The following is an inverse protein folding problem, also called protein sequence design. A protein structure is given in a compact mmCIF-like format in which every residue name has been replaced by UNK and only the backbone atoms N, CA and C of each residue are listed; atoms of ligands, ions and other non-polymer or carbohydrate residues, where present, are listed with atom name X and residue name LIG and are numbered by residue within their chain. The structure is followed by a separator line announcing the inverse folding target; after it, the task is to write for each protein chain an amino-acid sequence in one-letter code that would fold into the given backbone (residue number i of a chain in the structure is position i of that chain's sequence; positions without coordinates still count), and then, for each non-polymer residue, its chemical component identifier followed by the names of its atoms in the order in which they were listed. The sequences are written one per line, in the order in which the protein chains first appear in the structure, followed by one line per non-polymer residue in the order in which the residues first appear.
data_IF_814895598841
#
_entry.id   IF_814895598841
#
_cell.length_a   1.000
_cell.length_b   1.000
_cell.length_c   1.000
_cell.angle_alpha   90.00
_cell.angle_beta   90.00
_cell.angle_gamma   90.00
#
_symmetry.space_group_name_H-M   'P 1'
#
loop_
_entity.id
_entity.type
_entity.pdbx_description
1 polymer ?
#
# COMPACT_ATOMS: atom_id res chain seq x y z
N UNK A 1 28.86 -6.96 -19.74
CA UNK A 1 27.73 -7.92 -18.80
C UNK A 1 27.70 -9.20 -19.74
N UNK A 2 27.90 -10.40 -18.94
CA UNK A 2 27.81 -11.73 -19.59
C UNK A 2 26.39 -12.13 -19.63
N UNK A 3 25.89 -12.04 -20.99
CA UNK A 3 24.49 -12.19 -21.11
C UNK A 3 23.90 -13.88 -20.77
N UNK A 4 23.08 -13.92 -19.43
CA UNK A 4 22.73 -15.57 -19.20
C UNK A 4 21.88 -15.79 -20.21
N UNK A 5 22.50 -17.22 -20.49
CA UNK A 5 21.19 -17.83 -21.56
C UNK A 5 20.00 -18.01 -21.14
N UNK A 6 18.87 -17.58 -21.88
CA UNK A 6 17.57 -17.85 -21.22
C UNK A 6 17.25 -19.07 -20.51
N UNK A 7 17.72 -19.88 -21.11
CA UNK A 7 16.95 -21.64 -20.20
C UNK A 7 17.84 -21.41 -19.04
N UNK A 8 18.72 -20.93 -18.87
CA UNK A 8 19.44 -20.52 -17.25
C UNK A 8 18.68 -19.95 -16.88
N UNK A 9 17.62 -18.88 -16.69
CA UNK A 9 16.99 -18.15 -15.90
C UNK A 9 15.57 -18.96 -15.58
N UNK A 10 15.34 -19.57 -16.44
CA UNK A 10 13.89 -20.25 -16.86
C UNK A 10 13.86 -21.63 -15.56
N UNK A 11 15.44 -22.55 -15.59
CA UNK A 11 15.67 -23.34 -15.27
C UNK A 11 15.95 -22.42 -13.21
N UNK A 12 16.43 -21.75 -13.37
CA UNK A 12 16.58 -21.12 -12.30
C UNK A 12 15.38 -20.57 -11.45
N UNK A 13 14.26 -19.60 -12.21
CA UNK A 13 12.70 -19.55 -11.39
C UNK A 13 12.38 -20.87 -11.09
N UNK A 14 11.86 -21.85 -11.98
CA UNK A 14 11.15 -23.44 -11.73
C UNK A 14 12.15 -23.74 -10.62
N UNK A 15 13.27 -23.98 -10.44
CA UNK A 15 13.80 -24.57 -8.66
C UNK A 15 13.64 -23.86 -7.58
N UNK A 16 13.18 -22.46 -7.65
CA UNK A 16 13.32 -21.95 -6.46
C UNK A 16 12.06 -21.51 -6.31
N UNK A 17 10.78 -21.11 -7.02
CA UNK A 17 9.08 -20.81 -7.12
C UNK A 17 8.22 -22.00 -6.87
N UNK A 18 8.27 -23.04 -8.33
CA UNK A 18 7.31 -23.85 -8.73
C UNK A 18 7.62 -25.04 -9.15
N UNK A 19 8.83 -25.35 -8.74
CA UNK A 19 8.99 -27.04 -8.64
C UNK A 19 8.44 -27.03 -7.27
N UNK A 20 8.30 -28.95 -7.42
CA UNK A 20 7.76 -29.87 -6.15
C UNK A 20 8.38 -29.29 -5.16
N UNK A 21 9.84 -29.78 -5.08
CA UNK A 21 10.82 -29.07 -4.05
C UNK A 21 10.55 -27.44 -3.25
N UNK A 22 10.14 -26.81 -4.12
CA UNK A 22 10.34 -24.81 -4.31
C UNK A 22 9.11 -24.85 -3.20
N UNK A 23 7.71 -25.49 -3.54
CA UNK A 23 6.58 -25.23 -3.02
C UNK A 23 6.32 -26.00 -1.72
N UNK A 24 7.20 -26.94 -1.44
CA UNK A 24 7.56 -27.46 -0.23
C UNK A 24 8.50 -27.11 1.05
N UNK A 25 9.79 -26.38 0.61
CA UNK A 25 10.88 -25.40 0.91
C UNK A 25 9.78 -24.24 1.55
N UNK A 26 9.29 -23.28 0.71
CA UNK A 26 8.43 -22.25 0.81
C UNK A 26 7.29 -22.55 2.12
N UNK A 27 6.35 -23.27 1.64
CA UNK A 27 5.77 -23.72 2.66
C UNK A 27 6.24 -24.02 4.09
N UNK A 28 6.83 -24.66 4.10
CA UNK A 28 7.60 -25.03 5.08
C UNK A 28 8.59 -23.81 5.92
N UNK A 29 9.06 -23.06 5.49
CA UNK A 29 9.70 -21.70 5.63
C UNK A 29 8.36 -20.71 5.94
N UNK A 30 7.48 -20.81 5.34
CA UNK A 30 6.45 -19.78 5.90
C UNK A 30 6.00 -19.89 7.57
N UNK A 31 5.90 -21.28 7.54
CA UNK A 31 5.28 -21.85 9.38
C UNK A 31 6.94 -21.36 10.00
N UNK A 32 8.23 -21.19 9.68
CA UNK A 32 9.22 -21.31 10.42
C UNK A 32 8.93 -19.76 10.81
N UNK A 33 8.74 -19.02 9.77
CA UNK A 33 8.95 -17.47 9.77
C UNK A 33 7.07 -16.51 10.77
N UNK A 34 6.35 -17.59 10.78
CA UNK A 34 4.70 -17.38 11.30
C UNK A 34 4.87 -16.35 12.43
N UNK A 35 5.96 -16.87 13.53
CA UNK A 35 6.12 -15.74 15.02
C UNK A 35 6.20 -14.55 14.51
N UNK A 36 7.73 -14.50 13.85
CA UNK A 36 8.24 -12.99 13.20
C UNK A 36 7.19 -12.77 12.42
N UNK A 37 6.43 -13.01 11.41
CA UNK A 37 5.69 -12.31 10.42
C UNK A 37 4.66 -11.78 10.88
N UNK A 38 4.26 -12.52 12.24
CA UNK A 38 3.09 -11.92 13.16
C UNK A 38 3.27 -10.64 14.07
N UNK A 39 4.54 -10.92 14.76
CA UNK A 39 4.47 -9.67 15.14
C UNK A 39 5.31 -8.27 14.29
N UNK A 40 5.49 -8.55 13.03
CA UNK A 40 6.07 -7.61 12.24
C UNK A 40 4.46 -6.91 11.56
N UNK A 41 3.29 -7.54 10.86
CA UNK A 41 2.32 -7.56 11.07
C UNK A 41 1.31 -6.77 11.69
N UNK A 42 1.42 -6.97 13.44
CA UNK A 42 1.04 -6.08 14.47
C UNK A 42 1.86 -4.81 14.80
N UNK A 43 2.66 -4.88 14.29
CA UNK A 43 3.91 -3.39 14.48
C UNK A 43 3.35 -2.39 14.01
N UNK A 44 3.49 -3.03 12.21
CA UNK A 44 3.60 -2.11 11.06
C UNK A 44 2.20 -1.51 10.93
N UNK A 45 1.24 -2.74 10.45
CA UNK A 45 -0.26 -2.60 10.10
C UNK A 45 -1.15 -1.81 10.95
N UNK A 46 -1.21 -2.17 12.07
CA UNK A 46 -1.94 -1.36 13.38
C UNK A 46 -1.55 0.13 12.99
N UNK A 47 -0.49 0.49 12.90
CA UNK A 47 0.30 2.54 13.01
C UNK A 47 -0.46 2.68 11.75
N UNK A 48 -0.69 2.20 10.40
CA UNK A 48 -0.98 2.83 9.19
C UNK A 48 -2.15 2.86 9.20
N UNK A 49 -3.01 1.68 9.49
CA UNK A 49 -4.53 1.46 9.03
C UNK A 49 -5.65 3.05 10.55
N UNK A 50 -4.60 2.67 11.50
CA UNK A 50 -5.29 3.76 12.58
C UNK A 50 -4.86 4.85 12.05
N UNK A 51 -4.30 5.33 11.45
CA UNK A 51 -3.76 6.65 11.36
C UNK A 51 -4.71 6.96 10.01
N UNK A 52 -4.53 6.25 9.19
CA UNK A 52 -5.91 5.83 8.12
C UNK A 52 -7.45 6.56 8.17
N UNK A 53 -7.74 5.95 9.25
CA UNK A 53 -8.62 6.01 9.60
C UNK A 53 -8.87 7.42 10.88
N UNK A 54 -8.04 7.52 11.60
CA UNK A 54 -8.24 9.31 11.92
C UNK A 54 -7.58 10.33 11.34
N UNK A 55 -6.81 10.09 10.19
CA UNK A 55 -6.97 11.15 8.90
C UNK A 55 -8.02 10.90 8.26
N UNK A 56 -8.59 10.14 7.88
CA UNK A 56 -10.11 10.22 7.32
C UNK A 56 -10.68 11.01 7.73
N UNK A 57 -11.76 11.03 8.96
CA UNK A 57 -12.45 11.73 9.72
C UNK A 57 -11.69 13.15 9.92
N UNK A 58 -10.63 13.75 9.92
CA UNK A 58 -9.85 14.82 9.87
C UNK A 58 -10.46 15.39 8.61
N UNK A 59 -10.13 14.68 7.59
CA UNK A 59 -10.11 14.91 6.51
C UNK A 59 -11.24 15.07 5.32
N UNK A 60 -12.53 14.32 5.97
CA UNK A 60 -13.28 13.53 5.16
C UNK A 60 -13.11 12.70 4.22
N UNK A 61 -12.17 11.79 4.58
CA UNK A 61 -12.47 10.73 3.62
C UNK A 61 -12.81 9.07 4.18
N UNK A 62 -13.65 8.84 3.67
CA UNK A 62 -14.03 7.03 4.39
C UNK A 62 -13.24 6.37 4.37
N UNK A 63 -13.34 5.09 5.15
CA UNK A 63 -12.53 4.50 5.59
C UNK A 63 -12.58 2.95 4.03
N UNK A 64 -13.82 3.00 3.41
CA UNK A 64 -13.26 2.50 2.17
C UNK A 64 -12.67 2.91 0.95
N UNK A 65 -12.90 4.29 0.97
CA UNK A 65 -11.24 4.98 0.38
C UNK A 65 -9.97 4.59 0.73
N UNK A 66 -9.28 4.13 1.82
CA UNK A 66 -8.07 3.96 1.95
C UNK A 66 -8.04 2.45 1.60
N UNK A 67 -7.85 2.19 0.56
CA UNK A 67 -7.08 0.59 -0.26
C UNK A 67 -6.39 -0.38 0.85
N UNK A 68 -5.20 0.96 1.28
CA UNK A 68 -4.75 0.05 2.05
C UNK A 68 -5.33 -0.79 3.70
N UNK A 69 -6.74 0.00 3.84
CA UNK A 69 -7.04 -0.16 4.66
C UNK A 69 -8.39 -1.74 4.35
N UNK A 70 -9.12 -1.17 3.05
CA UNK A 70 -10.36 -2.29 3.13
C UNK A 70 -9.80 -2.89 2.02
N UNK A 71 -8.41 -3.32 1.86
CA UNK A 71 -7.95 -4.47 1.11
C UNK A 71 -8.34 -5.82 1.83
N UNK A 72 -9.03 -7.10 1.54
CA UNK A 72 -8.82 -8.37 1.89
C UNK A 72 -8.99 -9.61 1.09
N UNK A 73 -8.34 -10.57 1.53
CA UNK A 73 -8.82 -11.96 0.17
C UNK A 73 -9.28 -13.22 1.01
N UNK A 74 -10.84 -13.17 0.15
CA UNK A 74 -10.82 -15.03 0.83
C UNK A 74 -10.31 -16.05 0.06
N UNK A 75 -9.87 -17.11 0.41
CA UNK A 75 -9.51 -18.19 0.00
C UNK A 75 -10.56 -19.35 -0.31
N UNK A 76 -10.54 -19.40 -1.17
CA UNK A 76 -11.26 -21.03 -1.76
C UNK A 76 -10.51 -22.10 -2.33
N UNK A 77 -10.68 -23.10 -2.15
CA UNK A 77 -10.24 -24.31 -2.46
C UNK A 77 -10.58 -24.57 -3.54
N UNK A 78 -9.65 -25.02 -4.19
CA UNK A 78 -10.10 -25.56 -6.01
C UNK A 78 -10.23 -26.87 -5.86
N UNK A 79 -11.23 -26.96 -7.13
CA UNK A 79 -11.99 -28.37 -7.52
C UNK A 79 -11.17 -29.38 -7.76
N UNK A 80 -10.92 -30.70 -7.95
CA UNK A 80 -10.15 -31.45 -8.09
C UNK A 80 -9.56 -30.90 -10.11
N UNK A 81 -10.50 -30.85 -10.97
CA UNK A 81 -10.06 -30.59 -12.06
C UNK A 81 -9.33 -29.10 -12.26
N UNK A 82 -9.43 -28.26 -11.38
CA UNK A 82 -8.90 -27.08 -11.38
C UNK A 82 -7.88 -27.15 -10.89
N UNK A 83 -7.71 -28.10 -10.05
CA UNK A 83 -5.87 -28.18 -9.26
C UNK A 83 -5.22 -29.03 -10.35
N UNK A 84 -6.15 -29.86 -11.16
CA UNK A 84 -5.35 -30.85 -12.40
C UNK A 84 -4.49 -29.90 -13.13
N UNK A 85 -5.57 -28.97 -13.74
CA UNK A 85 -4.85 -27.91 -14.45
C UNK A 85 -4.29 -26.40 -13.75
N UNK A 86 -3.43 -26.99 -12.69
CA UNK A 86 -2.40 -26.39 -11.62
C UNK A 86 -3.38 -25.02 -10.82
N UNK A 87 -4.42 -24.71 -10.89
CA UNK A 87 -5.30 -24.03 -9.95
C UNK A 87 -4.97 -24.21 -8.57
N UNK A 88 -3.91 -23.92 -7.87
CA UNK A 88 -3.99 -24.16 -6.51
C UNK A 88 -4.31 -23.46 -5.42
N UNK A 89 -5.00 -22.24 -5.33
CA UNK A 89 -5.80 -21.50 -4.92
C UNK A 89 -6.52 -20.48 -5.91
N UNK A 90 -7.95 -20.00 -5.55
CA UNK A 90 -8.51 -19.30 -5.46
C UNK A 90 -8.46 -18.04 -4.43
N UNK A 91 -8.67 -17.15 -5.13
CA UNK A 91 -8.60 -15.34 -4.26
C UNK A 91 -9.49 -14.84 -4.61
N UNK A 92 -10.88 -14.77 -4.23
CA UNK A 92 -11.62 -13.87 -4.36
C UNK A 92 -11.87 -12.27 -3.33
N UNK A 93 -11.35 -11.20 -3.81
CA UNK A 93 -11.78 -9.81 -3.06
C UNK A 93 -12.79 -9.76 -2.44
N UNK A 94 -12.19 -9.80 -1.14
CA UNK A 94 -14.18 -9.58 -0.36
C UNK A 94 -13.96 -7.92 -0.25
N UNK A 95 -15.49 -7.73 -0.27
CA UNK A 95 -15.92 -6.16 -0.49
C UNK A 95 -16.44 -5.85 0.86
N UNK A 96 -15.68 -4.98 1.18
CA UNK A 96 -16.44 -4.47 2.61
C UNK A 96 -17.03 -3.31 2.19
N UNK A 97 -17.43 -2.35 1.10
CA UNK A 97 -18.52 -1.62 1.10
C UNK A 97 -19.95 -2.56 1.29
N UNK A 98 -19.76 -3.76 0.80
CA UNK A 98 -21.06 -4.61 0.98
C UNK A 98 -21.08 -5.10 2.43
N UNK A 99 -20.00 -5.45 3.37
CA UNK A 99 -19.74 -6.23 4.48
C UNK A 99 -20.05 -5.32 5.56
N UNK A 100 -19.90 -3.68 5.63
CA UNK A 100 -19.69 -2.86 6.16
C UNK A 100 -20.20 -1.28 5.56
N UNK A 101 -21.60 -0.80 6.30
CA UNK A 101 -22.37 0.02 5.60
C UNK A 101 -21.39 1.33 6.29
N UNK A 102 -21.28 1.03 7.69
CA UNK A 102 -20.55 2.51 8.17
C UNK A 102 -19.59 2.91 7.05
N UNK A 103 -18.22 1.70 6.66
CA UNK A 103 -17.12 2.48 5.73
C UNK A 103 -17.65 3.17 4.91
N UNK A 104 -18.89 3.42 4.02
CA UNK A 104 -19.37 4.04 2.88
C UNK A 104 -20.20 5.38 2.76
N UNK A 105 -20.48 5.38 4.24
CA UNK A 105 -21.53 6.77 4.72
C UNK A 105 -20.61 7.55 6.13
N UNK A 106 -20.62 8.50 6.24
CA UNK A 106 -19.78 9.50 6.92
C UNK A 106 -20.44 9.65 8.39
N UNK A 107 -22.37 9.29 8.01
CA UNK A 107 -22.81 8.97 9.05
C UNK A 107 -23.04 8.28 10.03
N UNK A 108 -23.31 7.19 9.13
CA UNK A 108 -22.87 5.75 9.67
C UNK A 108 -21.62 5.62 10.22
N UNK A 109 -20.65 6.25 9.64
CA UNK A 109 -19.14 5.59 10.19
C UNK A 109 -19.56 6.49 11.72
N UNK A 110 -19.72 7.81 12.47
CA UNK A 110 -19.70 8.43 13.10
C UNK A 110 -20.75 7.55 14.06
N UNK A 111 -22.15 7.64 13.62
CA UNK A 111 -23.02 6.29 14.63
C UNK A 111 -22.13 5.10 15.29
N UNK A 112 -21.80 4.68 14.45
CA UNK A 112 -21.21 3.21 14.90
C UNK A 112 -19.90 3.28 15.56
N UNK A 113 -18.89 4.23 15.19
CA UNK A 113 -18.16 3.84 15.85
C UNK A 113 -17.94 4.97 17.20
N UNK A 114 -18.31 6.05 17.17
CA UNK A 114 -18.54 7.40 18.31
C UNK A 114 -19.46 7.58 19.34
N UNK A 115 -19.01 7.46 20.92
CA UNK A 115 -20.41 7.67 21.48
C UNK A 115 -21.37 8.81 21.76
N UNK A 116 -22.41 8.83 21.67
CA UNK A 116 -23.50 9.44 21.28
C UNK A 116 -23.90 10.75 21.61
N UNK A 117 -22.31 10.94 22.69
CA UNK A 117 -22.62 12.50 23.51
C UNK A 117 -21.83 13.63 22.32
N UNK A 118 -20.36 12.89 21.48
CA UNK A 118 -20.25 13.93 20.24
C UNK A 118 -19.97 13.24 19.57
N UNK A 119 -21.39 12.77 18.87
CA UNK A 119 -21.62 12.31 17.35
C UNK A 119 -22.24 13.98 16.39
N UNK A 120 -23.31 14.86 17.58
CA UNK A 120 -23.71 15.77 16.82
C UNK A 120 -22.63 16.52 16.69
N UNK A 121 -21.69 16.62 17.47
CA UNK A 121 -20.47 17.91 17.10
C UNK A 121 -19.19 17.19 16.16
N UNK A 122 -19.34 15.88 15.79
CA UNK A 122 -18.74 15.38 14.73
C UNK A 122 -19.19 15.38 13.35
N UNK A 123 -20.64 15.24 13.31
CA UNK A 123 -21.66 15.66 11.93
C UNK A 123 -21.47 17.09 11.71
N UNK A 124 -21.23 17.53 12.41
CA UNK A 124 -21.15 18.93 12.26
C UNK A 124 -19.82 19.47 11.43
N UNK A 125 -19.28 19.16 11.67
CA UNK A 125 -17.50 19.10 10.69
C UNK A 125 -17.68 18.57 9.88
N UNK A 126 -18.23 17.70 9.74
CA UNK A 126 -18.86 17.16 8.21
C UNK A 126 -19.76 17.75 7.02
N UNK A 127 -18.79 18.76 6.27
CA UNK A 127 -19.51 19.06 5.25
C UNK A 127 -20.02 18.20 4.35
N UNK A 128 -21.07 17.67 3.92
CA UNK A 128 -21.74 16.96 3.00
C UNK A 128 -20.88 17.40 1.46
N UNK A 129 -20.97 16.38 0.91
CA UNK A 129 -20.07 16.37 -0.24
C UNK A 129 -20.98 16.64 -1.35
N UNK A 130 -20.70 17.43 -2.35
CA UNK A 130 -21.29 17.24 -3.35
C UNK A 130 -21.56 16.45 -4.26
N UNK A 131 -22.43 16.02 -4.39
CA UNK A 131 -23.32 14.77 -5.79
C UNK A 131 -23.41 15.90 -7.06
N UNK A 132 -22.97 15.33 -7.96
CA UNK A 132 -23.44 15.82 -9.46
C UNK A 132 -24.89 15.93 -9.74
N UNK A 133 -25.68 16.69 -10.10
CA UNK A 133 -27.08 16.22 -9.91
C UNK A 133 -27.92 16.16 -8.88
N UNK A 134 -27.53 16.21 -7.94
CA UNK A 134 -28.59 16.02 -6.88
C UNK A 134 -28.01 17.38 -5.76
N UNK A 135 -26.91 17.10 -5.61
CA UNK A 135 -26.73 18.68 -4.26
C UNK A 135 -26.27 20.19 -5.14
N UNK A 136 -27.71 20.84 -4.67
CA UNK A 136 -27.89 22.33 -5.32
C UNK A 136 -26.63 22.86 -5.62
N UNK A 137 -26.74 24.03 -6.17
CA UNK A 137 -25.40 24.48 -6.60
C UNK A 137 -25.00 25.81 -5.07
N UNK A 138 -24.03 25.60 -4.97
CA UNK A 138 -23.33 26.27 -3.46
C UNK A 138 -23.15 25.86 -2.27
N UNK A 139 -24.44 24.70 -2.38
CA UNK A 139 -24.18 24.26 -1.37
C UNK A 139 -23.74 22.91 -0.98
N UNK A 140 -22.85 22.35 -1.62
CA UNK A 140 -21.59 21.36 -1.69
C UNK A 140 -20.47 21.52 -1.61
N UNK A 141 -19.62 20.88 -0.30
CA UNK A 141 -18.24 20.98 -0.63
C UNK A 141 -17.71 19.86 -2.02
N UNK A 142 -16.69 20.48 -2.65
CA UNK A 142 -16.01 19.40 -3.72
C UNK A 142 -14.72 19.66 -2.98
N UNK A 143 -14.03 17.97 -2.66
CA UNK A 143 -12.98 17.47 -2.42
C UNK A 143 -12.55 17.56 -3.98
N UNK A 144 -11.08 18.12 -4.27
CA UNK A 144 -10.24 18.48 -5.56
C UNK A 144 -9.69 16.82 -5.20
N UNK A 145 -10.37 16.01 -6.27
CA UNK A 145 -9.49 14.36 -6.52
C UNK A 145 -8.68 14.07 -6.61
N UNK A 146 -7.28 15.33 -6.75
CA UNK A 146 -6.02 15.04 -6.47
C UNK A 146 -5.74 14.46 -5.40
N UNK A 147 -6.50 15.50 -3.82
CA UNK A 147 -5.67 15.66 -2.84
C UNK A 147 -6.22 14.59 -1.96
N UNK A 148 -7.51 14.18 -2.21
CA UNK A 148 -7.76 12.61 -1.92
C UNK A 148 -7.54 11.37 -2.54
N UNK A 149 -6.74 11.23 -3.42
CA UNK A 149 -6.11 10.21 -4.56
C UNK A 149 -4.40 10.15 -3.91
N UNK A 150 -4.08 11.57 -3.53
CA UNK A 150 -2.59 12.11 -2.54
C UNK A 150 -2.86 11.43 -1.68
N UNK A 151 -3.93 11.37 -0.45
CA UNK A 151 -3.80 10.83 0.94
C UNK A 151 -3.57 9.10 0.64
N UNK A 152 -4.66 9.18 -0.27
CA UNK A 152 -4.25 7.60 -0.74
C UNK A 152 -3.22 6.54 -0.87
N UNK A 153 -2.43 7.75 -2.03
CA UNK A 153 -0.75 6.92 -2.23
C UNK A 153 -0.19 7.10 -1.93
N UNK A 154 0.11 7.96 -1.14
CA UNK A 154 1.04 8.20 0.40
C UNK A 154 1.16 7.63 1.40
N UNK A 155 0.19 7.62 1.96
CA UNK A 155 -0.33 6.09 2.88
C UNK A 155 0.54 4.72 1.96
N UNK A 156 -0.20 4.21 1.19
CA UNK A 156 0.46 3.06 0.57
C UNK A 156 1.96 3.13 0.28
N UNK A 157 2.36 4.45 -0.52
CA UNK A 157 3.87 4.32 -0.56
C UNK A 157 4.94 4.37 0.80
N UNK A 158 4.17 5.40 1.58
CA UNK A 158 5.15 5.22 3.33
C UNK A 158 5.12 3.45 3.40
N UNK A 159 3.73 3.01 3.53
CA UNK A 159 3.55 1.62 3.99
C UNK A 159 4.76 0.57 2.93
N UNK A 160 5.03 1.03 2.11
CA UNK A 160 6.18 0.52 1.01
C UNK A 160 7.64 0.50 1.36
N UNK A 161 7.75 1.89 1.91
CA UNK A 161 9.02 2.43 2.56
C UNK A 161 9.75 1.94 3.89
N UNK A 162 8.42 1.57 4.46
CA UNK A 162 8.65 0.30 5.85
C UNK A 162 9.61 1.21 6.75
N UNK A 163 10.28 2.08 6.89
CA UNK A 163 11.08 2.50 7.67
C UNK A 163 11.04 4.27 7.70
N UNK A 164 10.34 4.54 8.78
CA UNK A 164 10.41 6.41 8.83
C UNK A 164 11.56 6.85 8.69
N UNK A 165 11.89 7.30 7.43
CA UNK A 165 13.66 7.90 7.50
C UNK A 165 13.34 9.35 6.39
N UNK A 166 14.82 9.60 6.18
CA UNK A 166 14.85 10.49 5.40
C UNK A 166 14.22 10.36 3.85
N UNK A 167 13.59 9.23 3.67
CA UNK A 167 13.32 8.88 2.30
C UNK A 167 11.53 9.25 2.22
N UNK A 168 11.28 8.88 3.66
CA UNK A 168 9.56 9.68 3.89
C UNK A 168 9.48 10.86 3.80
N UNK A 169 9.84 11.64 4.66
CA UNK A 169 10.22 12.93 4.52
C UNK A 169 10.20 13.81 3.07
N UNK A 170 11.15 13.37 2.00
CA UNK A 170 11.72 13.52 0.85
C UNK A 170 10.41 13.25 0.02
N UNK A 171 9.76 12.14 0.21
CA UNK A 171 8.80 11.74 -0.56
C UNK A 171 7.49 13.22 -0.52
N UNK A 172 7.09 12.87 1.06
CA UNK A 172 5.64 13.54 1.64
C UNK A 172 5.99 15.09 1.02
N UNK A 173 7.46 15.51 1.49
CA UNK A 173 7.69 17.09 0.59
C UNK A 173 7.45 17.03 -0.79
N UNK A 174 8.29 16.37 -1.57
CA UNK A 174 7.86 16.06 -3.11
C UNK A 174 5.93 16.01 -3.56
N UNK A 175 5.53 15.54 -3.26
CA UNK A 175 4.32 15.20 -3.51
C UNK A 175 3.12 16.68 -2.35
N UNK A 176 3.24 17.01 -1.40
CA UNK A 176 3.07 18.72 -1.16
C UNK A 176 3.79 19.52 -2.08
N UNK A 177 4.80 19.60 -2.71
CA UNK A 177 5.13 20.63 -3.43
C UNK A 177 4.51 20.43 -4.68
N UNK A 178 4.60 18.94 -5.69
CA UNK A 178 3.56 18.89 -6.56
C UNK A 178 2.28 19.11 -6.94
N UNK A 179 1.57 18.97 -5.74
CA UNK A 179 -0.04 19.56 -5.85
C UNK A 179 -0.24 20.90 -5.17
N UNK A 180 0.42 21.72 -5.13
CA UNK A 180 0.47 22.72 -4.74
C UNK A 180 -0.37 22.95 -3.39
N UNK A 181 -0.69 21.97 -2.72
CA UNK A 181 -1.65 21.84 -1.50
C UNK A 181 -1.92 23.46 -0.25
N UNK A 182 -2.11 23.98 -0.33
CA UNK A 182 -2.28 24.89 0.83
C UNK A 182 -3.53 23.84 1.65
N UNK A 183 -3.05 23.61 2.65
CA UNK A 183 -3.36 23.07 4.06
C UNK A 183 -3.36 21.97 4.31
N UNK A 184 -2.92 20.77 3.55
CA UNK A 184 -3.04 19.46 3.98
C UNK A 184 -1.24 19.81 4.49
N UNK A 185 -0.41 19.72 5.70
CA UNK A 185 1.12 19.92 5.87
C UNK A 185 0.98 18.40 5.78
N UNK A 186 2.26 17.83 5.10
CA UNK A 186 2.51 16.69 5.14
C UNK A 186 3.15 16.20 6.53
N UNK A 187 3.27 17.28 7.34
CA UNK A 187 3.99 17.37 8.40
C UNK A 187 2.79 16.43 9.64
N UNK A 188 1.78 17.37 9.20
CA UNK A 188 0.43 16.24 10.10
C UNK A 188 0.50 15.05 9.78
N UNK A 189 0.44 14.65 8.76
CA UNK A 189 0.22 13.02 8.45
C UNK A 189 1.80 12.17 8.96
N UNK A 190 2.89 12.88 8.54
CA UNK A 190 4.45 12.62 9.42
C UNK A 190 3.68 12.20 10.86
N UNK A 191 3.93 13.14 11.55
CA UNK A 191 3.95 13.29 12.80
C UNK A 191 2.57 12.66 13.41
N UNK A 192 1.77 12.44 13.06
CA UNK A 192 0.55 11.11 13.19
C UNK A 192 1.10 9.75 13.20
N UNK A 193 1.48 9.41 12.27
CA UNK A 193 2.26 8.03 12.04
C UNK A 193 3.39 7.94 13.17
N UNK A 194 4.40 8.66 13.08
CA UNK A 194 5.19 8.94 14.35
C UNK A 194 4.79 8.68 15.56
N UNK A 195 3.89 9.22 16.21
CA UNK A 195 3.20 9.82 17.12
C UNK A 195 2.81 8.04 17.61
N UNK A 196 1.95 7.41 16.84
CA UNK A 196 1.38 6.32 17.30
C UNK A 196 2.65 5.04 16.97
N UNK A 197 3.23 5.38 16.13
CA UNK A 197 5.02 4.58 16.01
C UNK A 197 5.60 4.86 17.79
N UNK A 198 5.71 6.15 17.97
CA UNK A 198 6.17 5.90 19.24
C UNK A 198 5.56 5.39 20.54
N UNK A 199 4.07 5.63 20.53
CA UNK A 199 3.05 5.18 21.56
C UNK A 199 2.79 3.91 21.15
N UNK A 200 2.98 3.23 20.43
CA UNK A 200 3.16 1.14 20.17
C UNK A 200 4.35 0.96 20.77
N UNK A 201 5.39 1.62 20.95
CA UNK A 201 6.80 1.07 21.47
C UNK A 201 6.96 1.18 22.92
N UNK A 202 6.17 2.47 23.08
CA UNK A 202 6.90 2.98 24.41
C UNK A 202 5.40 3.29 25.18
N UNK A 203 4.43 3.27 25.02
CA UNK A 203 3.34 2.40 25.86
C UNK A 203 2.30 1.72 25.38
N UNK A 204 1.36 1.09 26.14
CA UNK A 204 1.00 0.05 26.65
C UNK A 204 -0.92 0.85 26.25
N UNK A 205 -1.26 0.92 25.15
CA UNK A 205 -2.65 1.80 24.49
C UNK A 205 -3.29 0.13 24.36
N UNK A 206 -4.72 0.50 24.77
CA UNK A 206 -5.50 -0.60 24.30
C UNK A 206 -6.28 -0.21 23.33
N UNK A 207 -5.85 -1.30 21.83
CA UNK A 207 -6.07 -0.98 20.70
C UNK A 207 -5.29 -1.11 19.56
N UNK A 208 -4.00 -0.63 20.24
CA UNK A 208 -2.68 -0.38 19.48
C UNK A 208 -1.51 -1.20 19.86
N UNK A 209 -1.66 -1.36 21.59
CA UNK A 209 -0.50 -2.35 22.22
C UNK A 209 -0.13 -3.74 21.69
N UNK A 210 1.13 -4.03 21.52
CA UNK A 210 1.35 -5.47 21.50
C UNK A 210 2.30 -5.65 22.42
N UNK A 211 1.46 -6.90 22.99
CA UNK A 211 1.71 -7.72 24.05
C UNK A 211 3.41 -8.04 24.20
N UNK A 212 4.45 -8.00 25.17
CA UNK A 212 5.81 -8.20 25.14
C UNK A 212 6.41 -7.17 24.48
N UNK A 213 6.44 -6.16 23.38
CA UNK A 213 6.80 -5.53 22.96
C UNK A 213 6.39 -4.08 23.33
N UNK A 214 5.35 -3.31 23.65
CA UNK A 214 4.80 -2.10 24.23
C UNK A 214 4.97 -2.40 25.56
N UNK A 215 5.66 -1.18 26.20
CA UNK A 215 6.35 -0.80 27.59
C UNK A 215 5.10 -0.52 28.02
N UNK A 216 5.32 -0.43 29.80
CA UNK A 216 4.08 0.65 30.72
C UNK A 216 5.04 2.02 30.31
N UNK A 217 4.23 3.06 29.67
CA UNK A 217 4.85 4.48 29.91
C UNK A 217 5.00 5.18 31.27
N UNK A 218 5.94 5.93 31.30
CA UNK A 218 5.95 7.09 32.26
C UNK A 218 4.70 7.72 32.31
N UNK A 219 4.20 8.05 33.59
CA UNK A 219 2.85 8.94 33.77
C UNK A 219 3.52 10.42 34.31
N UNK A 220 2.61 10.92 33.32
CA UNK A 220 2.76 12.84 34.28
C UNK A 220 1.33 13.44 34.54
N UNK A 221 1.33 12.93 35.69
CA UNK A 221 -0.44 12.81 36.32
C UNK A 221 -1.40 12.02 35.44
N UNK A 222 -2.28 12.19 34.63
CA UNK A 222 -3.31 11.22 34.33
C UNK A 222 -2.86 11.04 32.71
N UNK A 223 -2.19 11.23 32.41
CA UNK A 223 -1.13 11.27 30.70
C UNK A 223 0.06 10.28 30.87
N UNK A 224 -0.22 9.41 29.82
CA UNK A 224 1.34 8.76 29.45
C UNK A 224 2.15 9.68 29.14
N UNK A 225 3.38 9.69 28.94
CA UNK A 225 4.56 10.28 28.73
C UNK A 225 5.31 9.54 27.51
N UNK A 226 5.34 9.98 26.33
CA UNK A 226 6.02 9.14 25.29
C UNK A 226 7.02 10.43 24.52
N UNK A 227 7.93 9.99 24.23
CA UNK A 227 9.44 11.11 22.92
C UNK A 227 8.70 10.45 21.98
N UNK A 228 8.54 11.82 20.79
CA UNK A 228 8.11 11.07 19.27
C UNK A 228 9.22 12.38 18.52
N UNK A 229 9.37 12.13 17.35
CA UNK A 229 10.38 12.65 16.41
C UNK A 229 9.33 13.36 15.68
N UNK A 230 9.31 14.75 15.75
CA UNK A 230 8.60 15.53 14.57
C UNK A 230 9.03 15.31 12.79
N UNK A 231 8.33 16.04 12.25
CA UNK A 231 8.59 16.33 10.81
C UNK A 231 10.06 16.80 10.67
N UNK A 232 10.20 17.98 11.60
CA UNK A 232 11.44 18.68 11.44
C UNK A 232 12.56 18.48 12.88
N UNK A 233 12.66 17.45 12.65
CA UNK A 233 13.90 16.48 13.93
C UNK A 233 13.44 17.06 14.98
N UNK A 234 13.12 17.77 15.53
CA UNK A 234 12.50 17.88 16.57
C UNK A 234 12.01 16.91 17.87
N UNK A 235 12.30 16.48 19.08
CA UNK A 235 11.90 15.12 20.14
C UNK A 235 10.86 16.41 20.71
N UNK A 236 9.78 15.54 20.56
CA UNK A 236 8.66 16.13 21.86
C UNK A 236 7.85 15.18 23.01
N UNK A 237 8.20 15.51 24.29
CA UNK A 237 7.22 14.79 25.03
C UNK A 237 5.66 15.04 24.74
N UNK A 238 5.12 13.73 24.02
CA UNK A 238 3.73 13.65 23.72
C UNK A 238 2.98 13.14 24.67
N UNK A 239 2.13 13.74 25.34
CA UNK A 239 0.83 13.48 26.24
C UNK A 239 -0.42 13.43 26.06
N UNK A 240 -0.67 11.81 26.38
CA UNK A 240 -1.96 10.99 25.70
C UNK A 240 -2.45 10.42 26.46
N UNK A 241 -4.02 9.74 26.54
CA UNK A 241 -4.35 9.06 27.68
C UNK A 241 -4.92 7.88 26.80
N UNK A 242 -5.63 8.03 25.44
CA UNK A 242 -6.30 7.14 25.17
C UNK A 242 -6.25 7.25 23.51
N UNK A 243 -6.31 6.02 22.87
CA UNK A 243 -5.99 6.16 21.31
C UNK A 243 -6.83 7.45 20.75
N UNK A 244 -7.78 7.80 20.70
CA UNK A 244 -8.10 8.77 19.66
C UNK A 244 -7.75 10.32 20.16
N UNK A 245 -6.65 10.28 21.02
CA UNK A 245 -5.64 11.50 21.05
C UNK A 245 -4.62 11.37 20.53
N UNK A 246 -4.28 10.33 19.98
CA UNK A 246 -3.36 9.69 18.63
C UNK A 246 -3.86 9.95 17.66
N UNK A 247 -4.87 9.79 17.26
CA UNK A 247 -5.80 9.51 16.09
C UNK A 247 -6.25 10.68 15.32
N UNK A 248 -6.73 11.65 16.65
CA UNK A 248 -7.47 12.44 16.20
C UNK A 248 -7.05 14.15 17.10
N UNK A 249 -6.35 13.73 18.08
CA UNK A 249 -6.09 14.79 19.07
C UNK A 249 -5.51 16.00 18.40
N UNK A 250 -5.82 17.49 18.85
CA UNK A 250 -4.81 18.63 18.76
C UNK A 250 -3.97 18.36 19.64
N UNK A 251 -3.15 18.45 19.36
CA UNK A 251 -2.07 18.35 20.57
C UNK A 251 -0.58 19.70 19.97
N UNK A 252 -0.83 20.98 20.92
CA UNK A 252 -0.18 22.01 20.83
C UNK A 252 1.19 21.73 20.65
N UNK A 253 1.90 22.86 19.25
CA UNK A 253 3.47 22.54 19.20
C UNK A 253 3.21 21.71 17.88
N UNK A 254 2.39 20.28 17.71
CA UNK A 254 2.61 19.23 16.87
C UNK A 254 1.40 19.39 15.18
N UNK A 255 0.37 19.87 16.09
CA UNK A 255 -1.12 19.46 15.10
C UNK A 255 -0.72 21.33 14.75
N UNK A 256 -0.94 20.93 13.33
CA UNK A 256 -1.56 22.02 12.83
C UNK A 256 -3.08 22.53 13.50
N UNK A 257 -2.97 24.65 13.11
CA UNK A 257 -4.44 24.46 13.55
C UNK A 257 -5.56 24.18 12.89
N UNK A 258 -6.76 23.73 13.15
CA UNK A 258 -8.04 22.99 12.09
C UNK A 258 -7.79 21.71 11.89
N UNK A 259 -6.50 21.06 12.13
CA UNK A 259 -6.21 19.69 11.79
C UNK A 259 -6.02 18.59 12.84
N UNK A 260 -6.45 18.69 13.79
CA UNK A 260 -6.83 18.06 15.67
C UNK A 260 -8.36 18.27 16.04
N UNK A 261 -8.94 17.40 16.82
CA UNK A 261 -9.64 17.75 18.01
C UNK A 261 -9.06 17.97 19.38
N UNK A 262 -10.14 19.12 19.81
CA UNK A 262 -10.24 19.11 21.45
C UNK A 262 -10.72 17.87 21.97
N UNK A 263 -10.25 16.89 22.73
CA UNK A 263 -10.53 15.24 22.80
C UNK A 263 -10.50 15.51 24.63
N UNK A 264 -11.82 14.86 25.20
CA UNK A 264 -12.01 14.97 26.74
C UNK A 264 -10.70 13.59 26.55
N UNK A 265 -10.86 13.43 28.57
CA UNK A 265 -10.16 12.69 29.25
C UNK A 265 -10.35 11.28 28.91
N UNK A 266 -11.76 11.09 28.74
CA UNK A 266 -12.01 9.61 28.33
C UNK A 266 -11.78 9.21 26.57
N UNK A 267 -11.90 8.39 26.25
CA UNK A 267 -11.94 7.67 24.56
C UNK A 267 -13.79 7.91 24.38
N UNK A 268 -13.55 8.86 23.03
CA UNK A 268 -14.42 8.73 22.29
C UNK A 268 -15.18 7.81 21.14
N UNK A 269 -14.10 7.05 21.38
CA UNK A 269 -14.77 5.30 20.85
C UNK A 269 -15.94 4.97 21.63
N UNK A 270 -17.18 4.09 20.95
CA UNK A 270 -17.92 3.47 21.45
C UNK A 270 -17.55 2.03 21.93
N UNK A 271 -17.68 1.63 22.76
CA UNK A 271 -17.36 -0.03 23.54
C UNK A 271 -18.66 -0.63 23.58
N UNK A 272 -18.83 -1.19 22.36
CA UNK A 272 -20.29 -2.51 22.25
C UNK A 272 -20.27 -3.27 23.92
N UNK A 273 -21.43 -2.89 24.38
CA UNK A 273 -21.47 -3.45 25.97
C UNK A 273 -20.56 -3.36 26.92
N UNK A 274 -20.00 -2.21 26.56
CA UNK A 274 -19.20 -1.64 27.72
C UNK A 274 -17.79 -2.38 27.55
N UNK A 275 -17.36 -3.47 26.90
CA UNK A 275 -16.09 -4.65 27.18
C UNK A 275 -15.80 -5.03 25.54
N UNK A 276 -16.34 -4.36 24.75
CA UNK A 276 -16.38 -4.91 23.50
C UNK A 276 -15.13 -4.01 22.47
N UNK A 277 -14.46 -4.39 21.39
CA UNK A 277 -14.09 -3.01 20.60
C UNK A 277 -14.78 -2.65 19.62
N UNK A 278 -14.69 -1.36 19.63
CA UNK A 278 -15.77 -0.23 18.55
C UNK A 278 -15.24 -1.22 17.24
N UNK A 279 -16.55 -0.90 16.06
CA UNK A 279 -16.25 -2.12 14.92
C UNK A 279 -15.15 -1.57 14.12
N UNK A 280 -14.57 -0.31 13.89
CA UNK A 280 -13.38 0.47 13.39
C UNK A 280 -12.26 -0.97 13.91
N UNK A 281 -12.05 -0.73 15.67
CA UNK A 281 -11.03 -1.40 15.81
C UNK A 281 -11.00 -3.47 15.59
N UNK A 282 -12.21 -3.56 15.71
CA UNK A 282 -12.95 -5.05 15.64
C UNK A 282 -12.58 -5.07 14.00
N UNK A 283 -12.43 -4.60 12.83
CA UNK A 283 -12.24 -4.54 11.62
C UNK A 283 -10.73 -4.83 11.44
N UNK A 284 -10.29 -3.90 11.84
CA UNK A 284 -8.51 -4.14 12.04
C UNK A 284 -7.99 -5.35 12.62
N UNK A 285 -8.28 -5.67 13.62
CA UNK A 285 -8.24 -7.09 14.31
C UNK A 285 -8.16 -7.99 13.66
N UNK A 286 -9.39 -8.43 13.14
CA UNK A 286 -10.08 -9.22 11.93
C UNK A 286 -9.25 -9.39 10.71
N UNK A 287 -8.33 -8.33 10.33
CA UNK A 287 -7.85 -8.15 9.15
C UNK A 287 -6.49 -8.99 9.28
N UNK A 288 -5.98 -8.04 10.71
CA UNK A 288 -4.49 -8.49 10.95
C UNK A 288 -4.54 -9.58 11.18
N UNK A 289 -5.67 -10.55 12.08
CA UNK A 289 -5.64 -11.16 12.26
C UNK A 289 -5.79 -12.88 10.67
N UNK A 290 -6.80 -12.17 9.44
CA UNK A 290 -6.66 -13.23 8.69
C UNK A 290 -5.69 -12.84 7.70
N UNK A 291 -4.66 -11.95 7.76
CA UNK A 291 -3.35 -11.99 7.11
C UNK A 291 -2.51 -12.57 7.25
N UNK A 292 -2.36 -12.78 9.46
CA UNK A 292 -1.37 -13.87 10.10
C UNK A 292 -1.62 -15.12 9.71
N UNK A 293 -3.02 -15.38 9.62
CA UNK A 293 -3.51 -16.74 9.63
C UNK A 293 -3.26 -17.71 7.94
N UNK A 294 -3.45 -16.29 6.57
CA UNK A 294 -3.38 -17.03 5.87
C UNK A 294 -1.48 -16.57 5.33
N UNK A 295 -1.01 -16.54 5.83
CA UNK A 295 0.68 -15.98 5.38
C UNK A 295 0.63 -17.54 4.38
N UNK A 296 0.83 -18.77 5.09
CA UNK A 296 1.10 -20.07 4.49
C UNK A 296 0.64 -20.34 3.19
N UNK A 297 -0.37 -19.38 3.10
CA UNK A 297 -1.33 -19.20 1.51
C UNK A 297 -0.65 -19.00 0.29
N UNK A 298 0.35 -17.54 0.72
CA UNK A 298 1.51 -17.21 -0.34
C UNK A 298 2.31 -18.30 -0.90
N UNK A 299 2.36 -19.36 -0.47
CA UNK A 299 3.16 -20.74 -1.42
C UNK A 299 1.83 -20.58 -2.49
N UNK A 300 1.17 -21.31 -2.24
CA UNK A 300 -0.38 -21.37 -3.23
C UNK A 300 -0.44 -20.13 -3.93
N UNK A 301 -0.42 -18.92 -3.83
CA UNK A 301 -0.34 -17.64 -4.57
C UNK A 301 0.65 -17.64 -5.70
N UNK A 302 2.23 -18.15 -4.82
CA UNK A 302 3.55 -17.93 -5.48
C UNK A 302 3.81 -19.14 -6.84
N UNK A 303 2.91 -19.89 -6.39
CA UNK A 303 2.49 -21.77 -7.02
C UNK A 303 1.50 -21.86 -8.27
N UNK A 304 0.74 -21.20 -8.10
CA UNK A 304 -0.50 -21.07 -9.18
C UNK A 304 -0.02 -20.70 -10.31
N UNK A 305 -1.49 -21.67 -11.04
CA UNK A 305 -1.21 -21.73 -12.31
C UNK A 305 0.23 -22.72 -13.35
N UNK A 306 0.74 -23.63 -11.95
CA UNK A 306 1.83 -24.55 -12.46
C UNK A 306 1.05 -25.97 -12.31
N UNK A 307 0.67 -26.47 -13.25
CA UNK A 307 0.27 -28.25 -13.38
C UNK A 307 1.39 -29.34 -12.71
N UNK A 308 0.75 -30.02 -11.94
CA UNK A 308 1.73 -31.40 -11.32
C UNK A 308 2.78 -31.63 -11.91
N UNK A 309 2.41 -31.86 -13.20
CA UNK A 309 3.51 -32.90 -14.28
C UNK A 309 4.71 -30.93 -15.01
N UNK A 310 3.94 -30.24 -14.45
CA UNK A 310 5.20 -29.09 -14.79
C UNK A 310 6.51 -28.82 -13.63
N UNK A 311 5.61 -29.01 -12.59
CA UNK A 311 6.46 -28.96 -11.23
C UNK A 311 7.57 -30.04 -11.35
N UNK A 312 7.58 -31.10 -12.61
CA UNK A 312 9.02 -32.13 -12.43
C UNK A 312 9.95 -31.40 -13.40
N UNK A 313 9.52 -31.11 -14.36
CA UNK A 313 10.46 -30.48 -15.57
C UNK A 313 10.16 -29.09 -15.91
N UNK A 314 11.27 -27.91 -15.83
CA UNK A 314 11.19 -26.73 -16.32
C UNK A 314 11.13 -26.45 -17.47
N UNK A 315 10.96 -27.52 -18.49
CA UNK A 315 10.95 -27.37 -20.01
C UNK A 315 9.43 -27.40 -20.49
N UNK A 316 8.88 -27.79 -19.66
CA UNK A 316 7.20 -28.03 -19.75
C UNK A 316 6.32 -27.25 -19.18
N UNK A 317 6.98 -26.12 -18.03
CA UNK A 317 6.74 -25.22 -17.32
C UNK A 317 6.49 -23.53 -17.91
N UNK A 318 4.79 -23.85 -18.61
CA UNK A 318 4.12 -22.95 -19.14
C UNK A 318 4.41 -21.50 -18.36
N UNK A 319 4.42 -21.74 -16.94
CA UNK A 319 4.82 -20.38 -16.20
C UNK A 319 6.12 -19.62 -16.17
N UNK A 320 7.06 -20.94 -16.58
CA UNK A 320 8.62 -20.58 -16.42
C UNK A 320 8.40 -20.17 -17.66
N UNK A 321 8.00 -20.40 -18.83
CA UNK A 321 8.24 -19.64 -19.53
C UNK A 321 7.14 -18.17 -20.18
N UNK A 322 6.28 -18.16 -19.42
CA UNK A 322 5.65 -16.93 -19.48
C UNK A 322 7.03 -15.73 -18.09
N UNK A 323 7.31 -16.45 -17.38
CA UNK A 323 8.60 -15.30 -16.53
C UNK A 323 9.66 -15.39 -17.32
N UNK A 324 10.66 -16.34 -18.18
CA UNK A 324 11.52 -15.53 -19.52
C UNK A 324 11.16 -15.07 -20.18
N UNK A 325 9.94 -15.04 -20.85
CA UNK A 325 9.22 -13.61 -21.85
C UNK A 325 9.65 -12.36 -21.25
N UNK A 326 8.52 -12.04 -19.35
CA UNK A 326 8.68 -11.04 -19.20
C UNK A 326 10.15 -11.03 -19.09
N UNK A 327 10.95 -11.33 -18.40
CA UNK A 327 12.27 -10.78 -17.99
C UNK A 327 12.98 -10.68 -19.68
N UNK A 328 12.70 -11.13 -20.83
CA UNK A 328 13.27 -11.11 -22.18
C UNK A 328 12.67 -9.66 -22.20
N UNK A 329 11.53 -9.09 -22.24
CA UNK A 329 11.06 -8.02 -22.41
C UNK A 329 11.92 -7.01 -21.82
N UNK A 330 12.34 -7.01 -20.81
CA UNK A 330 13.02 -6.44 -19.53
C UNK A 330 14.10 -5.97 -20.11
N UNK A 331 14.83 -6.96 -20.52
CA UNK A 331 16.46 -7.28 -20.78
C UNK A 331 16.74 -6.34 -22.15
N UNK A 332 15.57 -6.38 -22.94
CA UNK A 332 15.24 -5.79 -24.14
C UNK A 332 15.53 -4.20 -24.03
N UNK A 333 14.33 -3.97 -22.70
CA UNK A 333 14.19 -2.51 -22.77
C UNK A 333 15.77 -2.00 -21.89
N UNK A 334 16.46 -2.75 -21.45
CA UNK A 334 17.29 -2.37 -19.97
C UNK A 334 18.83 -2.16 -21.11
N UNK A 335 18.53 -2.87 -22.33
CA UNK A 335 19.54 -2.69 -23.45
C UNK A 335 19.53 -1.55 -24.30
N UNK A 336 18.41 -1.16 -24.69
CA UNK A 336 17.96 -0.32 -25.70
C UNK A 336 18.32 1.19 -25.01
N UNK A 337 18.24 1.38 -23.59
CA UNK A 337 18.69 2.28 -22.64
C UNK A 337 19.71 2.95 -22.63
N UNK A 338 20.73 1.49 -22.45
CA UNK A 338 22.35 1.55 -22.54
C UNK A 338 22.78 1.36 -23.71
N UNK A 339 22.38 1.60 -24.55
CA UNK A 339 22.98 1.84 -26.40
C UNK A 339 22.56 3.49 -26.04
N UNK A 340 21.64 4.21 -25.63
CA UNK A 340 21.30 5.65 -25.78
C UNK A 340 21.78 6.32 -24.69
N UNK A 341 22.43 6.40 -23.82
CA UNK A 341 23.31 6.83 -22.46
C UNK A 341 24.04 7.79 -23.11
N UNK A 342 24.43 8.69 -23.02
CA UNK A 342 25.51 9.54 -22.98
C UNK A 342 27.18 8.69 -22.44
N UNK A 343 27.99 8.62 -22.94
CA UNK A 343 29.21 8.54 -22.70
C UNK A 343 29.62 9.08 -21.42
N UNK A 344 29.19 10.82 -21.17
CA UNK A 344 29.59 11.37 -20.01
C UNK A 344 28.64 11.16 -18.78
N UNK A 345 27.30 10.26 -19.13
CA UNK A 345 26.34 10.13 -18.25
C UNK A 345 26.51 8.20 -17.84
N UNK A 346 27.77 7.20 -18.41
CA UNK A 346 27.54 6.23 -19.11
C UNK A 346 28.46 5.57 -17.38
N UNK A 347 27.91 5.91 -16.09
CA UNK A 347 29.05 5.14 -15.06
C UNK A 347 27.49 3.97 -14.71
N UNK A 348 28.35 2.42 -13.77
CA UNK A 348 27.34 1.95 -14.11
C UNK A 348 26.50 1.90 -13.15
N UNK A 349 25.97 2.95 -12.12
CA UNK A 349 25.26 3.38 -11.39
C UNK A 349 23.98 3.98 -11.73
N UNK A 350 24.81 5.28 -12.72
CA UNK A 350 23.52 6.14 -13.68
C UNK A 350 23.48 5.12 -14.82
N UNK A 351 23.94 4.28 -15.18
CA UNK A 351 23.08 2.84 -16.30
C UNK A 351 22.55 2.40 -15.65
N UNK A 352 21.98 2.28 -14.36
CA UNK A 352 21.27 1.30 -13.78
C UNK A 352 19.72 2.32 -13.40
N UNK A 353 20.43 2.94 -13.20
CA UNK A 353 19.01 4.40 -12.72
C UNK A 353 18.13 4.47 -14.11
N UNK A 354 18.66 4.55 -15.26
CA UNK A 354 18.10 5.23 -16.08
C UNK A 354 17.61 4.14 -16.97
N UNK A 355 18.45 2.45 -16.66
CA UNK A 355 17.06 1.61 -16.86
C UNK A 355 16.37 2.02 -15.96
N UNK A 356 16.21 1.64 -14.60
CA UNK A 356 15.13 1.36 -13.65
C UNK A 356 13.80 2.44 -14.24
N UNK A 357 14.60 4.06 -14.68
CA UNK A 357 13.40 5.20 -14.91
C UNK A 357 12.80 4.57 -16.19
N UNK A 358 13.43 4.23 -16.94
CA UNK A 358 12.77 3.83 -18.12
C UNK A 358 11.87 2.45 -17.75
N UNK A 359 11.97 1.32 -17.27
CA UNK A 359 11.55 0.19 -16.64
C UNK A 359 9.78 0.97 -15.74
N UNK A 360 10.62 2.10 -15.16
CA UNK A 360 9.38 2.47 -14.52
C UNK A 360 7.84 3.51 -15.57
N UNK A 361 8.31 4.27 -16.25
CA UNK A 361 7.10 4.48 -17.31
C UNK A 361 6.38 2.99 -17.61
N UNK A 362 7.24 1.90 -18.27
CA UNK A 362 6.78 0.72 -19.01
C UNK A 362 5.63 0.10 -18.15
N UNK A 363 6.37 0.05 -16.52
CA UNK A 363 6.05 -1.10 -15.45
C UNK A 363 5.07 -0.63 -15.08
N UNK A 364 4.87 0.55 -14.37
CA UNK A 364 3.88 1.29 -13.16
C UNK A 364 2.68 1.45 -13.71
N UNK A 365 2.33 2.18 -15.13
CA UNK A 365 1.14 2.26 -15.90
C UNK A 365 0.29 0.41 -15.93
N UNK A 366 1.58 -0.15 -16.73
CA UNK A 366 1.00 -1.50 -16.64
C UNK A 366 0.94 -3.04 -15.67
N UNK A 367 1.37 -2.36 -14.31
CA UNK A 367 1.15 -3.40 -13.22
C UNK A 367 0.03 -4.02 -13.08
N UNK A 368 0.10 -5.29 -12.99
CA UNK A 368 -0.78 -6.49 -12.80
C UNK A 368 -1.36 -6.34 -11.30
N UNK A 369 -0.63 -6.22 -10.85
CA UNK A 369 -0.82 -6.13 -8.97
C UNK A 369 -0.79 -4.68 -8.56
N UNK A 370 -1.93 -4.11 -8.68
CA UNK A 370 -2.43 -2.66 -9.01
C UNK A 370 -2.38 -1.99 -7.78
N UNK A 371 -2.05 -2.14 -6.88
CA UNK A 371 -1.88 -1.40 -4.91
C UNK A 371 -1.22 -0.15 -5.08
N UNK A 372 -1.60 0.70 -4.80
CA UNK A 372 -0.90 2.05 -4.93
C UNK A 372 -0.59 2.78 -6.03
N UNK A 373 -1.01 2.29 -7.60
CA UNK A 373 -0.74 2.58 -8.81
C UNK A 373 -1.65 3.54 -9.21
N UNK A 374 -2.71 3.82 -8.74
CA UNK A 374 -4.27 4.32 -9.29
C UNK A 374 -3.90 5.70 -9.87
N UNK A 375 -2.91 6.41 -8.90
CA UNK A 375 -2.53 7.61 -8.68
C UNK A 375 -2.35 8.37 -10.43
N UNK A 376 -0.78 7.16 -10.60
CA UNK A 376 -0.66 7.16 -11.80
C UNK A 376 -1.28 6.61 -13.13
N UNK A 377 -2.24 6.18 -13.10
CA UNK A 377 -3.45 5.74 -13.90
C UNK A 377 -3.87 6.79 -14.41
N UNK A 378 -4.41 7.52 -13.31
CA UNK A 378 -5.51 9.06 -13.44
C UNK A 378 -4.49 10.38 -14.32
N UNK A 379 -3.42 9.97 -14.17
CA UNK A 379 -2.64 10.97 -14.64
C UNK A 379 -2.68 11.10 -16.29
N UNK A 380 -2.33 12.18 -16.80
CA UNK A 380 -2.53 11.76 -18.16
C UNK A 380 -0.65 12.51 -18.69
N UNK A 381 -0.80 11.98 -19.89
CA UNK A 381 0.72 11.66 -20.51
C UNK A 381 1.70 12.28 -19.94
N UNK A 382 0.92 13.85 -20.21
CA UNK A 382 1.65 15.10 -19.99
C UNK A 382 2.41 15.10 -18.55
N UNK A 383 1.49 14.56 -17.73
CA UNK A 383 1.57 14.79 -16.16
C UNK A 383 2.37 13.79 -15.45
N UNK A 384 2.37 12.85 -16.24
CA UNK A 384 3.22 11.70 -15.64
C UNK A 384 4.23 11.76 -16.21
N UNK A 385 4.75 12.79 -17.48
CA UNK A 385 5.83 12.59 -18.28
C UNK A 385 6.85 13.64 -17.18
N UNK A 386 5.73 15.10 -16.72
CA UNK A 386 6.75 15.81 -15.97
C UNK A 386 6.90 15.95 -14.67
N UNK A 387 6.17 14.71 -13.76
CA UNK A 387 7.15 14.13 -12.89
C UNK A 387 7.79 12.89 -13.12
N UNK A 388 7.97 12.62 -13.73
CA UNK A 388 8.82 11.08 -14.20
C UNK A 388 9.86 11.89 -13.98
N UNK A 389 9.92 13.13 -15.35
CA UNK A 389 11.64 13.95 -15.59
C UNK A 389 11.52 14.45 -14.18
N UNK A 390 11.07 14.89 -13.10
CA UNK A 390 11.28 15.98 -12.06
C UNK A 390 11.96 14.73 -11.00
N UNK A 391 11.56 13.64 -10.79
CA UNK A 391 11.71 12.63 -9.97
C UNK A 391 13.11 11.86 -9.93
N UNK A 392 12.94 11.55 -11.44
CA UNK A 392 14.62 11.32 -11.88
C UNK A 392 16.14 12.40 -11.72
N UNK A 393 15.67 13.48 -12.34
CA UNK A 393 16.51 14.82 -12.13
C UNK A 393 16.88 14.52 -10.37
N UNK A 394 16.43 15.44 -10.01
CA UNK A 394 16.20 15.34 -8.41
C UNK A 394 17.51 13.83 -7.75
N UNK A 395 17.27 12.71 -8.38
CA UNK A 395 17.90 11.52 -8.47
C UNK A 395 19.42 11.83 -9.42
N UNK A 396 19.71 12.70 -9.32
CA UNK A 396 21.22 12.72 -10.40
C UNK A 396 21.53 12.85 -11.66
N UNK A 397 19.96 12.31 -12.03
CA UNK A 397 20.28 12.26 -13.82
C UNK A 397 19.38 13.48 -14.43
N UNK A 398 20.38 13.39 -15.25
CA UNK A 398 20.35 14.50 -16.65
C UNK A 398 18.86 14.19 -17.01
N UNK A 399 18.10 15.31 -17.33
CA UNK A 399 16.66 15.68 -17.77
C UNK A 399 16.74 15.57 -18.93
N UNK A 400 18.09 15.99 -19.57
CA UNK A 400 17.85 16.12 -20.97
C UNK A 400 18.30 14.67 -21.84
N UNK A 401 18.91 14.02 -21.12
CA UNK A 401 19.13 12.67 -21.49
C UNK A 401 18.03 11.64 -21.23
N UNK A 402 16.76 12.12 -20.13
CA UNK A 402 15.62 11.35 -19.94
C UNK A 402 14.56 11.99 -20.96
N UNK A 403 14.50 13.22 -20.95
CA UNK A 403 13.74 13.65 -22.61
C UNK A 403 13.92 13.13 -23.89
N UNK A 404 15.17 12.49 -24.15
CA UNK A 404 15.29 11.60 -25.24
C UNK A 404 15.35 10.66 -25.08
N UNK A 405 15.73 9.76 -23.91
CA UNK A 405 14.72 8.54 -23.70
C UNK A 405 13.48 8.30 -23.68
N UNK A 406 12.86 9.76 -23.27
CA UNK A 406 11.21 9.84 -23.05
C UNK A 406 10.82 9.76 -24.72
N UNK A 407 11.27 10.60 -25.06
CA UNK A 407 10.59 11.01 -26.94
C UNK A 407 11.29 9.50 -27.52
N UNK A 408 12.32 8.72 -27.83
CA UNK A 408 13.16 7.17 -28.23
C UNK A 408 11.51 6.30 -27.84
N UNK A 409 11.33 6.35 -26.39
CA UNK A 409 10.13 5.13 -25.97
C UNK A 409 8.89 5.28 -26.06
N UNK A 410 8.26 6.75 -26.77
CA UNK A 410 7.16 7.00 -26.95
C UNK A 410 6.60 6.10 -27.75
N UNK A 411 7.06 5.66 -29.18
CA UNK A 411 7.05 4.87 -30.14
C UNK A 411 6.90 3.35 -29.56
N UNK A 412 7.28 2.61 -28.95
CA UNK A 412 6.97 1.67 -28.22
C UNK A 412 6.58 1.37 -27.25
N UNK A 413 6.48 2.16 -26.21
CA UNK A 413 6.03 2.15 -24.77
C UNK A 413 4.71 1.48 -24.61
N UNK A 414 3.61 1.78 -25.07
CA UNK A 414 1.88 1.81 -25.40
C UNK A 414 2.38 0.24 -25.63
N UNK A 415 2.72 -0.71 -26.50
CA UNK A 415 2.82 -1.75 -26.92
C UNK A 415 3.67 -2.44 -26.25
N UNK A 416 4.51 -2.44 -25.46
CA UNK A 416 5.04 -2.53 -24.49
C UNK A 416 4.81 -3.26 -22.99
N UNK A 417 3.69 -2.09 -22.91
CA UNK A 417 2.34 -1.96 -21.42
C UNK A 417 1.46 -3.21 -21.87
N UNK A 418 0.85 -3.20 -23.21
CA UNK A 418 -0.24 -4.21 -23.59
C UNK A 418 0.70 -5.53 -23.47
N UNK A 419 1.57 -6.07 -24.22
CA UNK A 419 2.17 -7.06 -24.47
C UNK A 419 2.49 -7.54 -22.84
N UNK A 420 2.87 -6.70 -21.49
CA UNK A 420 3.24 -7.13 -20.55
C UNK A 420 2.08 -7.59 -19.95
N UNK A 421 1.09 -7.10 -19.90
CA UNK A 421 -0.20 -7.64 -19.31
C UNK A 421 -0.97 -8.43 -20.41
N UNK A 422 -1.05 -8.95 -21.66
CA UNK A 422 -0.73 -10.11 -22.20
C UNK A 422 -0.19 -11.00 -22.02
N UNK A 423 0.57 -11.39 -21.83
CA UNK A 423 1.45 -12.24 -21.19
C UNK A 423 1.40 -12.82 -19.95
N UNK A 424 1.31 -11.52 -18.80
CA UNK A 424 0.96 -11.87 -17.80
C UNK A 424 -0.62 -12.28 -17.31
N UNK A 425 -1.47 -12.26 -17.91
CA UNK A 425 -2.51 -12.64 -18.15
C UNK A 425 -2.96 -14.24 -18.80
N UNK A 426 -1.57 -14.77 -19.82
CA UNK A 426 -2.33 -15.78 -20.35
C UNK A 426 -2.14 -17.03 -19.75
N UNK A 427 -1.39 -17.27 -18.92
CA UNK A 427 -1.09 -18.70 -18.39
C UNK A 427 -2.55 -18.92 -17.21
N UNK A 428 -3.01 -18.08 -16.68
CA UNK A 428 -3.92 -17.98 -15.44
C UNK A 428 -5.42 -18.23 -16.60
N UNK A 429 -5.40 -17.36 -17.70
CA UNK A 429 -6.30 -17.15 -19.01
C UNK A 429 -6.78 -18.64 -19.15
N UNK A 430 -5.70 -19.47 -19.85
CA UNK A 430 -5.84 -20.41 -20.17
C UNK A 430 -5.76 -21.99 -19.12
N UNK A 431 -5.50 -21.70 -18.37
CA UNK A 431 -5.75 -22.71 -17.23
C UNK A 431 -7.51 -23.08 -16.65
N UNK A 432 -7.42 -21.32 -16.39
CA UNK A 432 -9.20 -21.00 -16.11
C UNK A 432 -9.98 -21.87 -17.50
N UNK A 433 -9.60 -21.89 -18.48
CA UNK A 433 -10.55 -22.14 -19.62
C UNK A 433 -10.42 -23.76 -19.65
N UNK A 434 -8.73 -23.88 -19.69
CA UNK A 434 -8.92 -25.76 -19.58
C UNK A 434 -9.82 -26.18 -18.18
N UNK A 435 -9.74 -25.27 -17.15
CA UNK A 435 -10.74 -26.21 -16.20
C UNK A 435 -12.39 -25.95 -16.12
N UNK A 436 -12.64 -25.35 -16.93
CA UNK A 436 -14.32 -25.44 -17.31
C UNK A 436 -14.83 -25.96 -18.82
N UNK A 437 -13.79 -26.66 -19.19
CA UNK A 437 -13.79 -27.62 -20.62
C UNK A 437 -13.69 -28.84 -19.89
N UNK A 438 -13.27 -29.66 -18.66
CA UNK A 438 -13.68 -30.53 -17.95
C UNK A 438 -14.81 -31.16 -17.32
#
# INVERSE_FOLDING_TARGET
MISKKPSSIKAKYHHKVVSDSAICNTYLRLLDIEPLFARYVWMQLSVFDLSELGLGLLYNILPVDFEPYSIDYAFETPTVDETLQGIWAKFKKVDFSKLYAWMTDFREYIMENFEEEYQASLLAMTAEKAVYGITPYARGVYDPVIAREFLRATFHKLRLLRTPDESWKSMLQHIADYLEMIGVTDDNVFNRIMMLFSAQTQSFVLGLGVLGLSRLPEMDGEYSKVPFMDAQDRIHDLKFRTLDHLQLGFILGVTPLGYGLLLPKNSIYKLKEGKKNPPVIEVLTNKISGIINRLTLSTWAYSNYNRPEEMLNYHKSDKADQYDLLQTQRRFIENWVHARIPPDEANPVRIRQYQNAVLQCVCWRAKRHRWGFKSWESMTEDQFKEWWLDYWTRQGLSRETLNDLYGGMSLWVERARENKLVLGRKVQQIRKRLALSV
#
